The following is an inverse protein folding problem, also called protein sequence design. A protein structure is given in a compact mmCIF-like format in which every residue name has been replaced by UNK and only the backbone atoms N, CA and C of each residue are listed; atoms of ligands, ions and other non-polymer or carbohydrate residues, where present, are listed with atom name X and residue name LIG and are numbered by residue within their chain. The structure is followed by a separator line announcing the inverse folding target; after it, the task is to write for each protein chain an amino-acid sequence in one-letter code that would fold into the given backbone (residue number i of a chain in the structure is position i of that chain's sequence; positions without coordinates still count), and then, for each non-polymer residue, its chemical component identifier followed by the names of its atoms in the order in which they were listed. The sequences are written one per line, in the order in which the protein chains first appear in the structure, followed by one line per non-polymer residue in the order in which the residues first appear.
data_IF_678386765416
#
_entry.id   IF_678386765416
#
_cell.length_a   1.000
_cell.length_b   1.000
_cell.length_c   1.000
_cell.angle_alpha   90.00
_cell.angle_beta   90.00
_cell.angle_gamma   90.00
#
_symmetry.space_group_name_H-M   'P 1'
#
loop_
_entity.id
_entity.type
_entity.pdbx_description
1 polymer ?
#
# COMPACT_ATOMS: atom_id res chain seq x y z
N UNK A 1 14.45 -8.12 -5.22
CA UNK A 1 13.54 -7.40 -4.72
C UNK A 1 13.58 -6.17 -3.53
N UNK A 2 13.75 -5.25 -3.34
CA UNK A 2 13.98 -4.46 -2.35
C UNK A 2 12.98 -3.98 -1.42
N UNK A 3 12.68 -3.91 0.06
CA UNK A 3 11.59 -3.94 0.90
C UNK A 3 12.32 -2.68 1.61
N UNK A 4 11.72 -1.55 1.82
CA UNK A 4 12.32 -0.24 3.04
C UNK A 4 10.71 -0.29 3.98
N UNK A 5 11.35 -0.14 5.26
CA UNK A 5 10.17 0.07 6.37
C UNK A 5 10.98 1.46 6.48
N UNK A 6 10.08 2.52 6.81
CA UNK A 6 9.79 3.97 7.30
C UNK A 6 9.11 4.42 7.75
N UNK A 7 9.39 5.46 8.59
CA UNK A 7 8.29 6.35 9.38
C UNK A 7 8.35 8.01 8.80
N UNK A 8 9.13 7.60 7.65
CA UNK A 8 9.13 9.52 6.70
C UNK A 8 7.77 9.56 6.73
N UNK A 9 7.01 11.10 6.82
CA UNK A 9 6.21 11.38 6.17
C UNK A 9 5.61 10.98 4.60
N UNK A 10 4.49 10.35 4.33
CA UNK A 10 4.00 9.45 2.99
C UNK A 10 4.03 10.19 1.90
N UNK A 11 4.08 11.51 2.17
CA UNK A 11 4.28 12.72 0.90
C UNK A 11 5.19 12.95 0.86
N UNK A 12 6.73 12.43 1.18
CA UNK A 12 7.43 12.78 0.70
C UNK A 12 8.55 11.67 0.26
N UNK A 13 7.83 10.26 0.56
CA UNK A 13 8.37 9.23 -0.09
C UNK A 13 8.91 9.64 -1.84
N UNK A 14 9.82 9.35 -2.15
CA UNK A 14 10.01 9.65 -3.96
C UNK A 14 9.82 8.18 -4.71
N UNK A 15 8.76 7.92 -5.09
CA UNK A 15 8.38 6.60 -5.94
C UNK A 15 7.62 6.58 -7.17
N UNK A 16 7.63 5.92 -7.99
CA UNK A 16 6.78 5.54 -9.22
C UNK A 16 4.99 5.85 -8.73
N UNK A 17 4.63 5.04 -7.51
CA UNK A 17 3.36 5.22 -7.42
C UNK A 17 3.20 5.33 -5.93
N UNK A 18 2.15 5.85 -5.50
CA UNK A 18 1.79 5.82 -3.80
C UNK A 18 0.30 5.39 -3.65
N UNK A 19 0.15 4.11 -3.03
CA UNK A 19 -0.83 2.82 -3.10
C UNK A 19 -1.28 3.64 -1.22
N UNK A 20 -2.74 4.38 -1.84
CA UNK A 20 -3.27 4.67 -0.78
C UNK A 20 -4.64 3.75 -0.46
N UNK A 21 -5.59 3.74 0.69
CA UNK A 21 -6.56 2.91 0.48
C UNK A 21 -7.67 4.17 1.45
N UNK A 22 -8.90 3.56 1.17
CA UNK A 22 -10.18 4.08 2.65
C UNK A 22 -11.32 3.19 2.54
N UNK A 23 -11.83 3.16 3.80
CA UNK A 23 -13.24 2.56 3.53
C UNK A 23 -14.33 2.97 3.13
N UNK A 24 -15.57 2.44 2.53
CA UNK A 24 -16.95 2.96 2.51
C UNK A 24 -17.52 4.04 3.10
N UNK A 25 -17.23 3.68 4.29
CA UNK A 25 -17.84 4.34 6.01
C UNK A 25 -16.90 5.57 6.92
N UNK A 26 -15.42 5.47 6.14
CA UNK A 26 -15.19 6.69 6.49
C UNK A 26 -14.73 7.90 5.99
N UNK A 27 -15.71 8.83 6.78
CA UNK A 27 -15.69 9.86 6.85
C UNK A 27 -15.59 10.90 8.10
N UNK A 28 -14.28 11.72 8.13
CA UNK A 28 -13.19 12.33 7.08
C UNK A 28 -12.45 10.95 6.52
N UNK A 29 -11.84 11.10 5.61
CA UNK A 29 -10.26 10.43 5.23
C UNK A 29 -9.53 10.85 6.18
N UNK A 30 -8.96 9.46 6.88
CA UNK A 30 -7.90 9.37 7.98
C UNK A 30 -6.78 8.70 7.65
N UNK A 31 -5.50 8.45 8.53
CA UNK A 31 -4.50 8.12 8.49
C UNK A 31 -3.63 9.11 6.72
N UNK A 32 -2.45 8.10 6.19
CA UNK A 32 -2.21 8.53 5.11
C UNK A 32 -2.79 9.28 3.96
N UNK A 33 -4.01 8.29 3.81
CA UNK A 33 -5.14 9.05 2.76
C UNK A 33 -5.70 10.40 2.79
N UNK A 34 -5.99 10.50 4.21
CA UNK A 34 -6.39 11.78 5.39
C UNK A 34 -5.42 12.81 4.87
N UNK A 35 -4.32 12.48 5.07
CA UNK A 35 -2.93 13.35 5.06
C UNK A 35 -3.02 13.95 3.47
N UNK A 36 -2.42 13.35 2.75
CA UNK A 36 -2.36 13.22 1.01
C UNK A 36 -2.99 14.13 0.55
N UNK A 37 -4.83 13.67 1.17
CA UNK A 37 -6.08 14.24 0.77
C UNK A 37 -5.97 15.78 0.91
N UNK A 38 -5.01 16.37 2.62
CA UNK A 38 -5.13 17.39 2.95
C UNK A 38 -4.16 18.24 1.92
N UNK A 39 -2.84 17.68 1.92
CA UNK A 39 -1.62 17.93 0.81
C UNK A 39 -2.20 18.64 -0.64
N UNK A 40 -2.93 17.91 -0.85
CA UNK A 40 -3.57 18.27 -2.27
C UNK A 40 -4.73 19.02 -2.58
N UNK A 41 -5.08 19.55 -1.31
CA UNK A 41 -6.09 20.82 -0.98
C UNK A 41 -7.40 20.05 -1.17
N UNK A 42 -7.56 18.98 -0.72
CA UNK A 42 -9.07 18.37 -0.51
C UNK A 42 -9.36 17.61 -1.40
N UNK A 43 -8.65 17.21 -2.85
CA UNK A 43 -8.94 16.87 -3.91
C UNK A 43 -10.07 15.18 -3.60
N UNK A 44 -9.52 14.65 -3.17
CA UNK A 44 -10.12 13.30 -2.87
C UNK A 44 -11.23 13.29 -2.15
N UNK A 45 -11.31 14.39 -1.11
CA UNK A 45 -12.74 14.77 -0.50
C UNK A 45 -13.96 15.41 -1.29
N UNK A 46 -13.39 16.14 -2.27
CA UNK A 46 -14.28 16.85 -3.23
C UNK A 46 -14.86 15.68 -4.30
N UNK A 47 -14.00 14.56 -4.65
CA UNK A 47 -14.48 13.56 -5.18
C UNK A 47 -15.72 12.57 -4.68
N UNK A 48 -15.49 12.19 -3.40
CA UNK A 48 -16.44 12.10 -2.65
C UNK A 48 -17.53 12.41 -2.13
N UNK A 49 -17.65 13.64 -2.22
CA UNK A 49 -18.52 14.69 -2.02
C UNK A 49 -19.51 14.89 -3.05
N UNK A 50 -18.77 14.62 -4.41
CA UNK A 50 -19.23 14.52 -5.68
C UNK A 50 -19.80 12.85 -5.69
N UNK A 51 -19.77 11.98 -4.94
CA UNK A 51 -19.79 10.65 -5.15
C UNK A 51 -19.02 10.10 -6.50
N UNK A 52 -17.99 10.81 -7.01
CA UNK A 52 -17.29 9.94 -8.16
C UNK A 52 -16.27 8.17 -7.41
N UNK A 53 -15.76 8.59 -6.20
CA UNK A 53 -15.20 7.83 -5.88
C UNK A 53 -16.32 7.53 -4.22
N UNK A 54 -16.34 5.96 -3.62
CA UNK A 54 -17.26 5.58 -2.65
C UNK A 54 -16.95 4.83 -1.15
N UNK A 55 -15.41 4.19 -1.86
CA UNK A 55 -14.76 3.58 -0.85
C UNK A 55 -15.11 1.60 -1.07
N UNK A 56 -16.02 1.87 -2.38
CA UNK A 56 -16.83 0.28 -2.58
C UNK A 56 -15.23 -0.74 -2.56
N UNK A 57 -15.34 -1.92 -2.25
CA UNK A 57 -14.53 -3.13 -2.70
C UNK A 57 -14.44 -2.97 -4.01
N UNK A 58 -13.16 -3.16 -4.74
CA UNK A 58 -13.40 -3.38 -6.07
C UNK A 58 -12.44 -1.73 -6.90
N UNK A 59 -12.97 -0.62 -5.77
CA UNK A 59 -12.44 0.86 -6.57
C UNK A 59 -11.73 0.95 -6.06
N UNK A 60 -10.93 1.41 -7.85
CA UNK A 60 -9.78 2.06 -8.03
C UNK A 60 -9.97 3.45 -8.85
N UNK A 61 -8.69 4.31 -8.29
CA UNK A 61 -8.81 5.15 -8.69
C UNK A 61 -7.47 5.61 -8.74
N UNK A 62 -7.00 6.11 -10.27
CA UNK A 62 -5.54 7.23 -10.29
C UNK A 62 -5.79 8.16 -10.93
N UNK A 63 -4.69 9.18 -10.33
CA UNK A 63 -4.85 10.06 -10.05
C UNK A 63 -3.60 11.22 -10.20
N UNK A 64 -2.77 11.76 -11.13
CA UNK A 64 -1.72 12.48 -10.74
C UNK A 64 -1.43 12.81 -9.59
N UNK A 65 0.10 12.79 -8.93
CA UNK A 65 -0.03 13.53 -7.63
C UNK A 65 0.33 15.26 -8.32
N UNK A 66 0.47 16.24 -7.22
CA UNK A 66 1.02 17.59 -7.86
C UNK A 66 2.64 17.87 -6.75
N UNK A 67 3.01 18.84 -7.23
CA UNK A 67 4.22 19.37 -6.37
C UNK A 67 4.48 19.27 -5.09
N UNK A 68 3.76 19.24 -4.00
CA UNK A 68 3.36 18.84 -3.57
C UNK A 68 3.61 17.64 -2.45
N UNK A 69 3.04 16.57 -3.39
CA UNK A 69 3.57 15.07 -3.37
C UNK A 69 4.92 14.62 -4.17
N UNK A 70 5.94 13.63 -3.53
CA UNK A 70 6.79 13.52 -3.90
C UNK A 70 6.97 11.87 -4.89
N UNK A 71 5.60 10.99 -4.68
CA UNK A 71 5.41 10.24 -5.22
C UNK A 71 4.90 10.80 -6.73
N UNK A 72 5.06 10.03 -7.69
CA UNK A 72 4.89 10.56 -9.43
C UNK A 72 3.64 10.24 -9.54
N UNK A 73 2.72 9.24 -9.17
CA UNK A 73 1.32 8.96 -9.28
C UNK A 73 0.63 8.50 -8.39
N UNK A 74 -0.72 8.93 -8.03
CA UNK A 74 -1.32 8.76 -6.55
C UNK A 74 -2.57 7.12 -7.00
N UNK A 75 -2.42 6.18 -6.20
CA UNK A 75 -3.31 5.26 -6.58
C UNK A 75 -4.03 5.01 -5.35
N UNK A 76 -5.60 5.38 -5.21
CA UNK A 76 -6.49 4.84 -4.23
C UNK A 76 -7.33 4.06 -4.15
N UNK A 77 -7.38 2.91 -2.98
CA UNK A 77 -8.18 2.13 -3.54
C UNK A 77 -9.50 1.77 -2.67
N UNK A 78 -10.54 1.19 -2.86
CA UNK A 78 -11.61 1.24 -1.78
C UNK A 78 -11.40 -0.09 -1.03
N UNK A 79 -11.61 -0.09 0.29
CA UNK A 79 -11.38 -1.42 1.17
C UNK A 79 -13.19 -2.35 1.67
N UNK A 80 -14.23 -1.44 1.05
CA UNK A 80 -15.86 -1.81 1.18
C UNK A 80 -15.88 -0.81 2.66
N UNK A 81 -16.91 -1.91 3.58
CA UNK A 81 -17.19 -1.25 4.59
C UNK A 81 -16.22 -1.75 5.72
N UNK A 82 -15.91 -0.74 6.61
CA UNK A 82 -15.37 -1.42 8.17
C UNK A 82 -15.58 -2.98 8.24
N UNK A 83 -16.49 -3.30 8.90
CA UNK A 83 -17.14 -4.06 9.46
C UNK A 83 -16.71 -5.66 8.85
N UNK A 84 -16.84 -5.50 7.26
CA UNK A 84 -16.72 -6.59 6.36
C UNK A 84 -14.90 -6.82 6.35
N UNK A 85 -13.99 -6.18 6.47
CA UNK A 85 -12.69 -6.02 6.37
C UNK A 85 -12.35 -7.18 6.98
N UNK A 86 -11.89 -8.59 6.21
CA UNK A 86 -11.35 -9.23 7.17
C UNK A 86 -9.58 -10.15 6.45
N UNK A 87 -9.06 -10.90 7.10
CA UNK A 87 -7.61 -11.07 6.27
C UNK A 87 -8.52 -11.73 4.78
N UNK A 88 -9.63 -12.06 4.83
CA UNK A 88 -9.68 -12.70 3.24
C UNK A 88 -10.14 -11.73 2.19
N UNK A 89 -10.56 -10.19 2.91
CA UNK A 89 -10.66 -9.18 2.07
C UNK A 89 -9.26 -8.21 1.69
N UNK A 90 -8.49 -8.49 2.72
CA UNK A 90 -7.25 -7.79 2.86
C UNK A 90 -6.47 -8.30 1.45
N UNK A 91 -6.25 -10.10 1.52
CA UNK A 91 -5.85 -10.33 0.55
C UNK A 91 -6.40 -9.92 -0.44
N UNK A 92 -7.50 -9.99 -1.00
CA UNK A 92 -8.07 -9.70 -2.31
C UNK A 92 -7.86 -8.20 -2.67
N UNK A 93 -7.60 -7.01 -1.33
CA UNK A 93 -6.80 -6.26 -1.83
C UNK A 93 -5.57 -5.76 -2.16
N UNK A 94 -4.57 -6.45 -1.83
CA UNK A 94 -3.22 -6.67 -2.05
C UNK A 94 -2.71 -6.90 -3.54
N UNK A 95 -3.76 -8.37 -3.76
CA UNK A 95 -3.36 -8.97 -4.92
C UNK A 95 -3.89 -7.95 -6.04
N UNK A 96 -4.68 -7.03 -5.92
CA UNK A 96 -5.73 -6.10 -6.51
C UNK A 96 -4.38 -4.90 -6.73
N UNK A 97 -4.41 -4.57 -5.37
CA UNK A 97 -2.81 -3.38 -5.94
C UNK A 97 -1.51 -3.68 -6.11
N UNK A 98 -1.09 -4.75 -6.40
CA UNK A 98 0.19 -5.34 -6.96
C UNK A 98 -0.24 -5.75 -8.30
N UNK A 99 -1.44 -6.04 -8.71
CA UNK A 99 -2.16 -6.37 -10.61
C UNK A 99 -2.02 -5.03 -10.84
N UNK A 100 -2.62 -4.35 -10.01
CA UNK A 100 -2.60 -2.65 -10.65
C UNK A 100 -1.73 -2.10 -11.14
N UNK A 101 -0.62 -1.81 -10.17
CA UNK A 101 0.37 -1.04 -10.40
C UNK A 101 1.26 -1.75 -11.22
N UNK A 102 1.67 -3.33 -11.10
CA UNK A 102 2.81 -3.97 -11.81
C UNK A 102 2.51 -3.91 -13.87
N UNK A 103 0.93 -4.01 -14.17
CA UNK A 103 -0.09 -3.74 -14.88
C UNK A 103 0.30 -2.84 -15.79
N UNK A 104 0.34 -1.16 -15.21
CA UNK A 104 1.06 0.09 -15.57
C UNK A 104 2.81 0.35 -14.86
N UNK A 105 3.57 -0.44 -15.17
CA UNK A 105 4.50 -1.05 -14.87
C UNK A 105 5.42 0.23 -13.51
N UNK A 106 4.98 0.19 -12.66
CA UNK A 106 5.42 0.94 -11.28
C UNK A 106 5.98 -0.09 -10.89
N UNK A 107 6.93 -0.24 -10.74
CA UNK A 107 7.36 -1.39 -9.94
C UNK A 107 8.54 -0.74 -8.46
N UNK A 108 8.49 0.54 -8.44
CA UNK A 108 9.28 1.14 -7.35
C UNK A 108 7.62 1.89 -6.78
N UNK A 109 7.20 1.32 -5.50
CA UNK A 109 5.76 2.15 -4.99
C UNK A 109 5.93 1.87 -3.29
N UNK A 110 5.10 2.94 -2.86
CA UNK A 110 5.05 2.80 -1.52
C UNK A 110 3.71 2.85 -0.59
N UNK A 111 3.31 2.45 0.22
CA UNK A 111 2.19 1.99 0.86
C UNK A 111 2.38 2.03 2.33
N UNK A 112 1.49 2.70 3.24
CA UNK A 112 1.00 1.66 4.33
C UNK A 112 0.48 0.33 4.16
N UNK A 113 0.64 -0.10 5.23
CA UNK A 113 -0.52 -1.81 4.83
C UNK A 113 -1.65 -1.62 4.88
N UNK A 114 -2.67 -1.61 3.99
CA UNK A 114 -4.49 -1.46 3.41
C UNK A 114 -4.90 -1.91 4.43
N UNK A 115 -5.93 -0.80 5.20
CA UNK A 115 -6.78 -1.06 6.17
C UNK A 115 -5.98 -1.61 7.91
N UNK A 116 -4.75 -1.96 7.89
CA UNK A 116 -4.13 -2.21 9.23
C UNK A 116 -4.40 -1.56 10.15
N UNK A 117 -4.40 0.08 9.90
CA UNK A 117 -4.24 0.51 11.45
C UNK A 117 -5.77 0.95 11.67
N UNK A 118 -6.54 0.42 11.21
CA UNK A 118 -8.11 1.26 11.30
C UNK A 118 -8.86 -0.08 11.90
N UNK A 119 -8.37 -1.38 11.38
CA UNK A 119 -8.94 -2.61 11.62
C UNK A 119 -8.36 -3.51 12.70
N UNK A 120 -7.12 -3.36 12.89
CA UNK A 120 -6.35 -3.72 14.22
C UNK A 120 -5.92 -5.51 13.37
N UNK A 121 -5.94 -5.97 12.32
CA UNK A 121 -5.58 -6.61 11.53
C UNK A 121 -4.08 -6.78 11.76
N UNK A 122 -3.49 -8.15 12.12
CA UNK A 122 -1.70 -8.20 12.41
C UNK A 122 -1.04 -7.34 11.77
N UNK A 123 -0.17 -7.10 11.84
CA UNK A 123 1.07 -6.52 11.12
C UNK A 123 1.97 -7.57 10.34
N UNK A 124 2.15 -8.58 11.45
CA UNK A 124 3.17 -10.29 10.36
C UNK A 124 2.11 -10.54 9.40
N UNK A 125 0.99 -10.97 9.63
CA UNK A 125 0.01 -11.50 8.49
C UNK A 125 -0.25 -10.66 7.66
N UNK A 126 -0.36 -9.36 7.33
CA UNK A 126 -0.86 -8.76 6.67
C UNK A 126 0.71 -8.22 5.72
N UNK A 127 1.80 -8.22 6.16
CA UNK A 127 3.18 -8.17 5.75
C UNK A 127 3.12 -9.29 4.84
N UNK A 128 3.53 -10.86 5.67
CA UNK A 128 3.52 -11.61 4.77
C UNK A 128 3.01 -11.98 3.26
N UNK A 129 1.49 -11.28 3.79
CA UNK A 129 0.39 -11.44 2.28
C UNK A 129 0.75 -10.35 1.24
N UNK A 130 1.12 -9.15 1.48
CA UNK A 130 1.66 -8.47 0.67
C UNK A 130 2.80 -8.94 -0.07
N UNK A 131 3.91 -9.13 0.74
CA UNK A 131 4.97 -9.38 -0.03
C UNK A 131 5.40 -11.24 -1.16
N UNK A 132 4.47 -11.88 0.14
CA UNK A 132 3.85 -13.51 -0.97
C UNK A 132 3.18 -13.19 -2.27
N UNK A 133 2.22 -12.11 -2.11
CA UNK A 133 1.17 -11.20 -3.64
C UNK A 133 2.22 -10.82 -4.70
N UNK A 134 3.39 -9.69 -4.12
CA UNK A 134 4.54 -9.50 -5.01
C UNK A 134 5.12 -10.42 -5.81
N UNK A 135 5.64 -11.84 -4.85
CA UNK A 135 6.36 -12.83 -5.37
C UNK A 135 5.38 -13.54 -6.63
N UNK A 136 3.72 -13.91 -5.95
CA UNK A 136 3.19 -14.66 -6.88
C UNK A 136 2.92 -14.02 -8.19
N UNK A 137 2.41 -12.66 -8.13
CA UNK A 137 2.47 -11.75 -9.47
C UNK A 137 3.78 -11.96 -10.38
N UNK A 138 4.90 -12.28 -10.07
CA UNK A 138 6.19 -12.42 -11.05
C UNK A 138 6.62 -14.01 -11.44
N UNK A 139 5.77 -15.24 -10.57
CA UNK A 139 6.49 -16.47 -10.67
C UNK A 139 6.02 -17.01 -12.18
N UNK A 140 5.19 -16.51 -12.67
CA UNK A 140 5.47 -16.83 -14.00
C UNK A 140 5.37 -16.18 -15.19
N UNK A 141 6.07 -15.03 -14.99
CA UNK A 141 6.71 -13.68 -15.76
C UNK A 141 7.63 -14.31 -16.37
N UNK A 142 8.16 -14.14 -17.65
CA UNK A 142 9.53 -14.35 -18.28
C UNK A 142 10.34 -13.22 -17.51
N UNK A 143 9.85 -11.67 -17.55
CA UNK A 143 10.93 -11.27 -17.09
C UNK A 143 10.58 -10.68 -15.26
N UNK A 144 11.06 -10.18 -14.60
CA UNK A 144 11.20 -9.75 -13.11
C UNK A 144 11.97 -8.47 -13.87
N UNK A 145 11.30 -6.97 -13.17
CA UNK A 145 11.99 -6.07 -13.16
C UNK A 145 12.35 -5.57 -12.19
N UNK A 146 13.25 -4.83 -11.46
CA UNK A 146 13.39 -4.13 -10.05
C UNK A 146 12.68 -4.01 -9.07
N UNK A 147 11.85 -4.78 -8.50
CA UNK A 147 10.90 -4.03 -7.47
C UNK A 147 11.20 -3.51 -6.24
N UNK A 148 10.91 -2.40 -5.86
CA UNK A 148 11.42 -1.55 -4.52
C UNK A 148 9.84 -1.21 -3.62
N UNK A 149 9.77 -1.72 -2.58
CA UNK A 149 8.72 -1.47 -1.99
C UNK A 149 8.62 -0.81 -0.39
N UNK A 150 8.21 0.25 -0.51
CA UNK A 150 7.97 1.35 0.81
C UNK A 150 7.20 1.17 2.23
N UNK A 151 7.54 0.23 2.70
CA UNK A 151 5.96 -0.18 3.43
C UNK A 151 6.05 1.13 4.60
N UNK A 152 5.05 2.01 4.58
CA UNK A 152 5.41 3.18 5.52
C UNK A 152 4.47 3.03 6.81
N UNK A 153 5.37 3.28 8.03
CA UNK A 153 4.54 2.63 8.97
C UNK A 153 5.30 3.56 10.07
N UNK A 154 4.30 3.79 11.44
CA UNK A 154 4.78 4.69 12.70
C UNK A 154 6.08 3.32 12.90
N UNK A 155 7.09 4.15 13.96
CA UNK A 155 8.04 3.16 14.52
C UNK A 155 7.79 1.95 15.39
N UNK A 156 6.67 2.51 16.14
CA UNK A 156 5.75 1.44 17.34
C UNK A 156 5.55 0.11 16.67
N UNK A 157 5.32 -0.29 15.70
CA UNK A 157 4.43 -1.20 14.85
C UNK A 157 5.90 -1.84 13.64
N UNK A 158 6.72 -0.74 13.38
CA UNK A 158 7.97 -1.86 12.81
C UNK A 158 8.48 -3.12 13.49
N UNK A 159 8.59 -3.52 14.49
CA UNK A 159 9.32 -4.82 14.99
C UNK A 159 8.38 -5.33 14.61
N UNK A 160 6.95 -5.14 14.35
CA UNK A 160 6.09 -6.63 13.84
C UNK A 160 5.96 -6.77 12.22
N UNK A 161 6.11 -5.54 11.49
CA UNK A 161 6.35 -5.91 10.16
C UNK A 161 7.37 -6.35 10.14
N UNK A 162 8.61 -6.14 10.63
CA UNK A 162 10.03 -7.38 10.21
C UNK A 162 9.27 -8.49 10.35
N UNK A 163 8.67 -9.07 11.70
CA UNK A 163 8.21 -10.18 11.88
C UNK A 163 7.86 -10.83 11.01
N UNK A 164 6.97 -9.87 10.06
CA UNK A 164 6.13 -10.43 8.72
C UNK A 164 7.19 -10.92 7.77
N UNK A 165 8.20 -9.88 7.04
CA UNK A 165 8.98 -10.00 6.44
C UNK A 165 10.15 -10.84 6.61
N UNK A 166 10.44 -11.49 7.84
CA UNK A 166 11.32 -12.85 8.37
C UNK A 166 10.42 -13.85 7.90
N UNK A 167 8.83 -14.01 8.32
CA UNK A 167 7.77 -14.97 7.81
C UNK A 167 8.23 -15.56 6.60
N UNK A 168 8.20 -14.40 5.50
CA UNK A 168 7.69 -14.19 4.31
C UNK A 168 8.73 -15.09 3.50
N UNK A 169 10.40 -14.66 4.24
CA UNK A 169 11.75 -15.24 3.76
C UNK A 169 11.60 -16.73 4.14
N UNK A 170 11.16 -17.02 5.03
CA UNK A 170 11.57 -18.58 5.70
C UNK A 170 10.27 -19.59 4.83
N UNK A 171 9.59 -18.71 4.11
CA UNK A 171 8.70 -19.84 3.66
C UNK A 171 8.79 -20.42 2.13
N UNK A 172 10.27 -20.14 2.05
CA UNK A 172 11.39 -20.38 0.57
C UNK A 172 10.26 -19.56 -0.48
N UNK A 173 9.51 -18.42 -0.08
CA UNK A 173 8.90 -17.66 -1.03
C UNK A 173 9.10 -17.12 -1.84
N UNK A 174 10.40 -16.77 -2.35
CA UNK A 174 11.42 -15.58 -2.49
C UNK A 174 12.36 -16.27 -3.86
N UNK A 175 12.22 -15.76 -5.12
CA UNK A 175 13.15 -16.94 -5.94
C UNK A 175 14.60 -15.57 -6.15
N UNK A 176 14.94 -14.69 -5.38
CA UNK A 176 15.53 -13.84 -5.25
C UNK A 176 16.49 -13.07 -4.05
N UNK A 177 17.29 -12.84 -3.27
CA UNK A 177 17.28 -12.40 -2.29
C UNK A 177 16.59 -11.12 -2.09
N UNK A 178 16.09 -10.86 -1.00
CA UNK A 178 15.68 -9.68 -0.24
C UNK A 178 16.07 -8.82 0.06
N UNK A 179 16.58 -7.31 -0.20
CA UNK A 179 17.10 -6.27 0.58
C UNK A 179 16.39 -5.81 1.65
N UNK A 180 16.55 -6.02 2.73
CA UNK A 180 15.78 -5.02 3.82
C UNK A 180 16.37 -3.88 4.17
N UNK A 181 16.16 -2.22 3.88
CA UNK A 181 16.75 -1.12 4.98
C UNK A 181 15.45 -0.99 5.27
N UNK A 182 15.84 -0.35 6.24
CA UNK A 182 15.27 0.46 7.50
C UNK A 182 15.60 2.14 7.28
N UNK A 183 14.44 2.66 7.12
CA UNK A 183 15.10 4.15 6.82
C UNK A 183 14.27 4.74 7.88
N UNK A 184 15.40 5.57 9.24
CA UNK A 184 15.01 6.35 10.12
C UNK A 184 14.40 7.69 9.61
N UNK A 185 13.41 8.20 10.69
CA UNK A 185 12.43 9.51 10.47
C UNK A 185 13.54 10.49 9.67
#
# INVERSE_FOLDING_TARGET
MKILITSRPIDQIPCQALALSFFQDERPLQGSTGLIDWRIGGKLSRLLLAQRIVGRNGETLLTPSDERIAAERLFLFGLGKVVDFSLGRYRETVKQIVSTLFRMHCYDLALPLPGVAMTGLGYPETTEMLLVEIERYFRRKPERPPVRCAIVARPEVTPKIEVGIRTALNRNTFHEPLELELLPA
#
